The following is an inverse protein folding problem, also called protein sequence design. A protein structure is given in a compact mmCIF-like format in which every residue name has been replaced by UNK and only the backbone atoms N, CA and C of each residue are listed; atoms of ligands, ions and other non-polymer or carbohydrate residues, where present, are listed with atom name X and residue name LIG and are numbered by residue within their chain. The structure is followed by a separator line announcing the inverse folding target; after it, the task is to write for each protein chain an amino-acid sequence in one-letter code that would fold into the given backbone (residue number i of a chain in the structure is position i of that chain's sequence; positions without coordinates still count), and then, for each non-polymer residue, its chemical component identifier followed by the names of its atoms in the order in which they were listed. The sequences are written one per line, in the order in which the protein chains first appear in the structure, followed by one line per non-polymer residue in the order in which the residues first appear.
data_IF_488906873152
#
_entry.id   IF_488906873152
#
_cell.length_a   1.000
_cell.length_b   1.000
_cell.length_c   1.000
_cell.angle_alpha   90.00
_cell.angle_beta   90.00
_cell.angle_gamma   90.00
#
_symmetry.space_group_name_H-M   'P 1'
#
loop_
_entity.id
_entity.type
_entity.pdbx_description
1 polymer ?
#
# COMPACT_ATOMS: atom_id res chain seq x y z
N UNK A 1 -11.93 -18.68 -1.96
CA UNK A 1 -12.63 -17.19 -2.41
C UNK A 1 -12.51 -16.28 -1.05
N UNK A 2 -13.14 -16.41 0.11
CA UNK A 2 -13.26 -15.51 1.18
C UNK A 2 -11.72 -15.36 1.76
N UNK A 3 -10.93 -16.35 1.72
CA UNK A 3 -9.46 -16.45 2.73
C UNK A 3 -8.84 -16.20 0.92
N UNK A 4 -8.67 -15.75 0.38
CA UNK A 4 -8.27 -15.35 -1.29
C UNK A 4 -8.27 -13.29 -1.23
N UNK A 5 -9.70 -13.09 -0.93
CA UNK A 5 -10.13 -11.97 -1.03
C UNK A 5 -9.18 -11.40 0.31
N UNK A 6 -9.28 -12.00 1.61
CA UNK A 6 -8.61 -11.30 3.08
C UNK A 6 -6.97 -10.85 2.79
N UNK A 7 -6.04 -11.76 1.67
CA UNK A 7 -4.81 -11.46 1.02
C UNK A 7 -4.55 -10.84 0.28
N UNK A 8 -5.50 -10.45 -0.72
CA UNK A 8 -5.63 -9.44 -2.61
C UNK A 8 -5.53 -10.10 -3.22
N UNK A 9 -6.01 -11.48 -2.86
CA UNK A 9 -6.19 -12.42 -4.51
C UNK A 9 -7.91 -12.68 -4.66
N UNK A 10 -8.38 -13.89 -5.40
CA UNK A 10 -9.70 -13.97 -5.77
C UNK A 10 -10.11 -12.74 -6.77
N UNK A 11 -11.42 -12.15 -6.82
CA UNK A 11 -12.24 -11.43 -7.30
C UNK A 11 -12.21 -10.15 -6.68
N UNK A 12 -11.14 -9.54 -5.87
CA UNK A 12 -10.51 -8.30 -6.17
C UNK A 12 -10.20 -7.13 -6.95
N UNK A 13 -10.96 -6.19 -7.61
CA UNK A 13 -10.17 -5.23 -8.36
C UNK A 13 -10.05 -3.98 -7.73
N UNK A 14 -9.12 -3.49 -8.21
CA UNK A 14 -8.53 -2.36 -7.53
C UNK A 14 -7.59 -1.50 -8.29
N UNK A 15 -7.33 -0.19 -8.77
CA UNK A 15 -6.29 0.28 -9.24
C UNK A 15 -5.34 0.90 -7.92
N UNK A 16 -4.40 1.48 -8.43
CA UNK A 16 -3.57 2.29 -8.11
C UNK A 16 -3.76 3.18 -7.15
N UNK A 17 -4.66 3.83 -7.87
CA UNK A 17 -5.46 5.38 -7.21
C UNK A 17 -6.42 4.91 -6.06
N UNK A 18 -6.93 3.30 -6.08
CA UNK A 18 -8.13 3.35 -5.16
C UNK A 18 -7.03 2.33 -3.97
N UNK A 19 -5.83 2.00 -3.90
CA UNK A 19 -4.97 1.29 -2.95
C UNK A 19 -4.37 2.67 -2.14
N UNK A 20 -3.81 3.53 -3.33
CA UNK A 20 -3.44 4.59 -2.60
C UNK A 20 -4.41 5.54 -1.69
N UNK A 21 -5.45 5.47 -2.02
CA UNK A 21 -6.65 6.05 -1.04
C UNK A 21 -6.90 4.91 0.33
N UNK A 22 -7.04 3.83 -0.06
CA UNK A 22 -7.21 2.91 1.06
C UNK A 22 -5.99 2.94 2.22
N UNK A 23 -4.59 3.68 1.89
CA UNK A 23 -3.79 3.94 2.74
C UNK A 23 -4.15 4.99 3.62
N UNK A 24 -4.45 5.98 3.32
CA UNK A 24 -4.73 7.06 3.93
C UNK A 24 -5.14 7.22 4.85
N UNK A 25 -6.37 6.53 5.35
CA UNK A 25 -6.57 6.34 6.94
C UNK A 25 -5.02 6.18 8.11
N UNK A 26 -4.16 5.39 7.42
CA UNK A 26 -2.75 4.93 8.50
C UNK A 26 -2.18 6.38 8.74
N UNK A 27 -2.66 7.69 7.49
CA UNK A 27 -1.53 8.78 8.31
C UNK A 27 -2.46 9.96 8.57
N UNK A 28 -3.65 9.38 8.65
CA UNK A 28 -4.97 10.14 9.19
C UNK A 28 -5.71 10.05 10.25
N UNK A 29 -4.98 9.43 11.10
CA UNK A 29 -5.83 8.61 12.30
C UNK A 29 -7.24 8.12 11.99
N UNK A 30 -6.96 7.22 11.20
CA UNK A 30 -8.32 6.73 10.58
C UNK A 30 -9.35 7.03 9.87
N UNK A 31 -8.91 7.94 9.44
CA UNK A 31 -10.02 8.55 8.87
C UNK A 31 -9.27 8.47 7.02
N UNK A 32 -10.19 8.15 5.80
CA UNK A 32 -10.28 8.47 4.60
C UNK A 32 -10.15 9.22 4.06
N UNK A 33 -9.27 9.79 3.20
CA UNK A 33 -9.22 10.98 2.18
C UNK A 33 -9.68 10.89 0.92
N UNK A 34 -10.78 11.07 0.51
CA UNK A 34 -10.91 11.71 -1.32
C UNK A 34 -9.96 12.08 -1.70
N UNK A 35 -9.05 11.33 -3.19
CA UNK A 35 -8.34 12.03 -3.90
C UNK A 35 -9.08 13.27 -4.64
N UNK A 36 -8.30 14.21 -5.10
CA UNK A 36 -8.93 15.29 -6.08
C UNK A 36 -7.41 15.11 -7.01
N UNK A 37 -8.06 15.74 -8.11
CA UNK A 37 -7.36 16.66 -9.15
C UNK A 37 -7.62 17.75 -9.20
N UNK A 38 -8.04 18.36 -8.48
CA UNK A 38 -8.33 19.85 -9.17
C UNK A 38 -8.36 20.50 -7.60
N UNK A 39 -7.96 21.28 -7.48
CA UNK A 39 -7.71 21.80 -5.97
C UNK A 39 -9.16 22.77 -5.53
N UNK A 40 -9.88 23.10 -6.21
CA UNK A 40 -11.36 23.57 -6.04
C UNK A 40 -12.52 22.21 -5.62
N UNK A 41 -12.10 21.36 -5.96
CA UNK A 41 -13.17 19.87 -5.77
C UNK A 41 -12.34 19.04 -4.38
N UNK A 42 -11.39 19.94 -3.56
CA UNK A 42 -10.98 19.43 -2.37
C UNK A 42 -12.05 19.61 -1.24
N UNK A 43 -12.47 17.84 -1.32
CA UNK A 43 -13.68 17.98 -0.31
C UNK A 43 -12.89 18.22 1.06
N UNK A 44 -13.65 18.71 1.84
CA UNK A 44 -13.01 18.90 3.58
C UNK A 44 -13.44 17.54 4.28
N UNK A 45 -14.47 17.17 3.84
CA UNK A 45 -15.17 15.98 4.47
C UNK A 45 -14.04 14.45 4.78
N UNK A 46 -13.86 14.16 5.47
CA UNK A 46 -13.01 12.51 5.80
C UNK A 46 -13.58 11.47 6.57
N UNK A 47 -14.01 10.63 6.00
CA UNK A 47 -14.77 9.51 6.93
C UNK A 47 -14.14 8.62 7.57
N UNK A 48 -14.41 8.40 9.08
CA UNK A 48 -13.84 7.69 9.75
C UNK A 48 -14.26 6.27 9.63
N UNK A 49 -13.43 5.57 8.92
CA UNK A 49 -13.30 4.29 9.01
C UNK A 49 -12.59 3.11 9.71
N UNK A 50 -11.77 3.09 10.41
CA UNK A 50 -11.30 2.43 11.39
C UNK A 50 -10.55 3.46 12.40
N UNK A 51 -10.34 3.05 13.77
CA UNK A 51 -9.96 3.95 15.13
C UNK A 51 -9.20 4.76 14.86
N UNK A 52 -8.53 5.73 15.74
CA UNK A 52 -7.40 6.16 15.39
C UNK A 52 -5.97 5.31 15.74
N UNK A 53 -6.33 4.94 17.46
CA UNK A 53 -5.34 3.68 17.85
C UNK A 53 -5.05 2.70 16.44
N UNK A 54 -6.22 2.10 16.14
CA UNK A 54 -5.71 1.22 14.98
C UNK A 54 -5.04 1.33 13.45
N UNK A 55 -5.39 2.55 13.28
CA UNK A 55 -4.44 3.18 12.29
C UNK A 55 -3.07 3.80 12.71
N UNK A 56 -2.68 4.26 13.86
CA UNK A 56 -1.13 3.77 14.48
C UNK A 56 -0.95 2.28 14.43
N UNK A 57 -1.00 1.57 15.64
CA UNK A 57 -0.85 0.12 15.42
C UNK A 57 -0.33 -0.34 13.97
N UNK A 58 -1.19 -0.45 13.16
CA UNK A 58 -1.00 -0.31 11.61
C UNK A 58 0.31 0.11 10.89
N UNK A 59 0.01 1.30 11.33
CA UNK A 59 1.65 2.43 10.80
C UNK A 59 2.68 1.99 11.01
N UNK A 60 2.81 1.36 12.73
CA UNK A 60 3.77 1.40 13.39
C UNK A 60 4.58 -0.36 12.78
N UNK A 61 3.67 -1.21 12.31
CA UNK A 61 3.60 -2.45 11.80
C UNK A 61 4.49 -2.06 10.19
N UNK A 62 3.91 -0.64 9.13
CA UNK A 62 4.28 -0.71 8.08
C UNK A 62 5.45 -0.29 8.32
N UNK A 63 5.73 0.57 9.17
CA UNK A 63 7.63 0.82 9.88
C UNK A 63 8.28 -0.29 9.68
N UNK A 64 7.80 -1.49 10.41
CA UNK A 64 8.68 -2.74 11.30
C UNK A 64 8.54 -3.69 9.56
N UNK A 65 7.98 -3.17 8.64
CA UNK A 65 8.41 -4.22 7.20
C UNK A 65 9.79 -3.83 6.55
N UNK A 66 10.02 -2.44 7.18
CA UNK A 66 11.33 -1.71 6.57
C UNK A 66 12.20 -2.08 7.71
N UNK A 67 12.24 -1.50 8.79
CA UNK A 67 13.60 -1.25 10.08
C UNK A 67 13.56 -2.76 10.63
N UNK A 68 13.03 -4.00 10.44
CA UNK A 68 13.32 -4.93 10.98
C UNK A 68 13.89 -5.95 9.77
N UNK A 69 15.45 -6.16 10.37
CA UNK A 69 16.07 -7.18 9.48
C UNK A 69 14.85 -8.45 8.27
N UNK A 70 14.36 -8.48 8.82
CA UNK A 70 13.61 -9.70 7.84
C UNK A 70 12.26 -9.17 7.59
N UNK A 71 12.33 -7.47 7.47
CA UNK A 71 10.65 -7.16 6.72
C UNK A 71 10.88 -7.62 5.47
N UNK A 72 10.04 -7.61 4.65
CA UNK A 72 10.34 -8.01 3.09
C UNK A 72 10.54 -6.01 2.62
N UNK A 73 10.18 -5.15 3.06
CA UNK A 73 10.56 -3.83 2.55
C UNK A 73 12.21 -3.63 3.05
N UNK A 74 12.51 -4.51 3.88
CA UNK A 74 13.95 -3.95 4.48
C UNK A 74 15.22 -3.35 3.75
N UNK A 75 15.20 -3.50 2.53
CA UNK A 75 16.50 -2.70 1.74
C UNK A 75 16.21 -1.15 1.31
N UNK A 76 15.06 -0.75 1.80
CA UNK A 76 14.46 0.74 1.69
C UNK A 76 15.26 1.46 3.27
N UNK A 77 15.33 0.52 4.34
CA UNK A 77 15.34 1.23 5.40
C UNK A 77 17.27 2.25 5.17
N UNK A 78 18.26 1.47 4.51
CA UNK A 78 19.07 2.75 4.29
C UNK A 78 18.74 3.67 2.91
N UNK A 79 17.69 3.97 2.75
CA UNK A 79 17.17 5.29 1.84
C UNK A 79 16.71 6.42 2.82
N UNK A 80 15.79 6.09 3.31
CA UNK A 80 15.16 7.52 4.28
C UNK A 80 14.78 6.87 5.33
N UNK A 81 14.54 7.45 6.31
CA UNK A 81 14.52 7.94 7.89
C UNK A 81 12.44 8.05 7.82
N UNK A 82 11.76 7.59 8.73
CA UNK A 82 10.82 7.17 8.68
C UNK A 82 9.37 7.35 8.02
N UNK A 83 9.79 6.10 7.10
CA UNK A 83 9.19 5.40 5.65
C UNK A 83 9.27 4.25 6.63
N UNK A 84 7.57 3.74 5.91
CA UNK A 84 6.77 2.64 6.16
C UNK A 84 6.57 2.07 5.08
N UNK A 85 5.53 1.00 4.64
CA UNK A 85 5.29 0.24 3.43
C UNK A 85 4.77 -1.58 3.60
N UNK A 86 4.29 -1.38 2.77
CA UNK A 86 3.57 -2.95 2.30
C UNK A 86 4.39 -3.72 0.75
N UNK A 87 5.03 -4.78 0.66
CA UNK A 87 5.29 -5.64 -0.39
C UNK A 87 3.49 -6.54 -0.50
N UNK A 88 3.90 -6.50 -1.88
CA UNK A 88 2.46 -7.32 -2.30
C UNK A 88 2.92 -8.47 -3.31
N UNK A 89 2.25 -9.26 -3.78
CA UNK A 89 2.42 -9.85 -5.09
C UNK A 89 1.07 -10.52 -5.45
N UNK A 90 0.72 -10.36 -6.60
CA UNK A 90 -0.88 -10.78 -7.33
C UNK A 90 -0.86 -11.93 -8.23
N UNK A 91 -1.09 -12.84 -8.09
CA UNK A 91 -0.85 -14.12 -9.35
C UNK A 91 -2.09 -14.14 -10.24
N UNK A 92 -1.48 -13.46 -11.61
CA UNK A 92 -3.15 -13.32 -12.66
C UNK A 92 -3.24 -14.55 -13.55
N UNK A 93 -2.52 -15.81 -13.23
CA UNK A 93 -2.79 -16.81 -14.06
C UNK A 93 -1.81 -17.04 -15.01
N UNK A 94 -1.96 -17.50 -16.20
CA UNK A 94 -0.76 -17.97 -17.02
C UNK A 94 -0.86 -16.90 -18.59
N UNK A 95 0.00 -16.46 -19.02
CA UNK A 95 0.20 -16.23 -19.61
C UNK A 95 0.06 -16.72 -21.28
N UNK A 96 -0.03 -16.07 -22.46
CA UNK A 96 -0.27 -16.44 -23.81
C UNK A 96 1.13 -17.61 -24.14
N UNK A 97 2.30 -17.34 -23.09
CA UNK A 97 3.42 -17.92 -23.51
C UNK A 97 2.90 -19.14 -22.70
N UNK A 98 2.34 -19.65 -22.11
CA UNK A 98 2.24 -20.64 -20.53
C UNK A 98 2.74 -20.60 -19.11
N UNK A 99 3.50 -18.96 -19.54
CA UNK A 99 3.98 -18.81 -17.68
C UNK A 99 2.96 -18.31 -17.14
N UNK A 100 3.40 -18.28 -15.94
CA UNK A 100 2.32 -17.89 -14.79
C UNK A 100 2.82 -16.36 -14.59
N UNK A 101 1.65 -15.59 -14.91
CA UNK A 101 1.68 -14.12 -14.51
C UNK A 101 1.67 -13.32 -12.98
N UNK A 102 2.55 -12.67 -12.37
CA UNK A 102 2.52 -11.80 -11.47
C UNK A 102 2.77 -10.11 -11.51
N UNK A 103 1.79 -9.76 -10.89
CA UNK A 103 1.97 -8.17 -10.56
C UNK A 103 2.63 -8.18 -9.21
N UNK A 104 3.88 -7.19 -9.10
CA UNK A 104 4.53 -6.64 -8.22
C UNK A 104 3.86 -5.11 -7.40
N UNK A 105 3.74 -5.50 -5.98
CA UNK A 105 3.26 -3.88 -5.41
C UNK A 105 4.05 -3.82 -4.63
N UNK A 106 4.32 -2.38 -4.43
CA UNK A 106 4.54 -1.81 -3.57
C UNK A 106 3.90 -0.48 -3.14
N UNK A 107 3.37 -0.08 -1.51
CA UNK A 107 3.13 0.72 -1.35
C UNK A 107 4.30 1.61 -0.26
N UNK A 108 4.42 2.84 0.12
CA UNK A 108 5.28 3.39 0.77
C UNK A 108 4.32 4.33 1.48
N UNK A 109 4.62 4.62 2.61
CA UNK A 109 4.53 5.58 3.55
C UNK A 109 5.61 6.85 3.97
N UNK A 110 5.45 7.61 3.33
CA UNK A 110 6.37 8.93 3.99
C UNK A 110 6.11 10.18 5.13
N UNK A 111 6.64 9.71 6.31
CA UNK A 111 6.18 10.92 7.08
C UNK A 111 7.52 11.48 7.60
N UNK A 112 8.71 11.76 7.07
CA UNK A 112 9.51 12.23 7.30
C UNK A 112 9.28 14.21 6.88
N UNK A 113 8.13 14.34 6.38
CA UNK A 113 7.54 15.53 6.27
C UNK A 113 6.12 16.26 6.86
N UNK A 114 6.07 17.24 7.48
CA UNK A 114 4.36 17.55 8.05
C UNK A 114 3.39 17.11 7.42
N UNK A 115 3.33 16.83 6.03
CA UNK A 115 2.53 16.14 5.55
C UNK A 115 2.99 15.26 4.51
N UNK A 116 2.28 14.62 5.37
CA UNK A 116 3.17 12.70 4.33
C UNK A 116 2.48 13.02 2.88
N UNK A 117 3.64 11.66 2.72
CA UNK A 117 3.50 11.26 0.93
C UNK A 117 2.76 10.04 1.23
N UNK A 118 2.25 9.38 0.10
CA UNK A 118 1.59 7.91 -0.26
C UNK A 118 1.95 7.99 -1.98
N UNK A 119 3.14 6.89 -1.59
CA UNK A 119 3.42 6.41 -3.35
C UNK A 119 2.87 4.90 -3.18
N UNK A 120 2.41 4.58 -4.65
CA UNK A 120 1.81 3.40 -4.96
C UNK A 120 2.39 3.05 -6.22
N UNK A 121 3.40 1.84 -6.17
CA UNK A 121 4.07 1.34 -7.70
C UNK A 121 3.28 0.02 -7.95
N UNK A 122 2.91 -0.24 -9.21
CA UNK A 122 2.87 -1.95 -9.44
C UNK A 122 4.03 -1.89 -10.92
N UNK A 123 4.01 -3.01 -10.74
CA UNK A 123 5.06 -3.84 -11.70
C UNK A 123 4.33 -4.96 -12.13
N UNK A 124 3.92 -4.90 -13.62
CA UNK A 124 3.97 -6.35 -14.14
C UNK A 124 4.86 -7.03 -14.20
N UNK A 125 5.35 -8.39 -14.52
CA UNK A 125 5.56 -9.53 -14.49
C UNK A 125 6.95 -9.47 -13.54
N UNK A 126 6.37 -9.30 -12.39
CA UNK A 126 7.55 -9.28 -10.78
C UNK A 126 8.05 -10.94 -11.03
N UNK A 127 7.91 -11.47 -11.19
CA UNK A 127 7.85 -13.15 -11.12
C UNK A 127 9.68 -13.06 -11.08
N UNK A 128 10.52 -13.54 -10.22
CA UNK A 128 11.30 -13.82 -9.23
C UNK A 128 11.82 -12.50 -8.96
N UNK A 129 11.37 -11.64 -8.66
CA UNK A 129 12.00 -10.23 -8.41
C UNK A 129 12.28 -9.82 -6.36
N UNK A 130 11.33 -10.94 -6.09
CA UNK A 130 10.60 -10.50 -4.70
C UNK A 130 9.54 -9.04 -4.94
N UNK A 131 8.50 -9.75 -3.87
CA UNK A 131 7.40 -8.78 -4.30
C UNK A 131 7.44 -7.32 -3.07
#
# INVERSE_FOLDING_TARGET
MLADTGYGQGQVLMSVLDLARAYTPFVNEGKLVEPYFVDEEKSGEKEQIISAETAESIRSYLTKVVTDSRGTGNPLNEIADDIGGKTGTAEIGLGADGKQRELGWFMLLDQSEQTPYITTVMIEEAQNRGG
#
